data_IF_206392902627
#
_entry.id   IF_206392902627
#
_cell.length_a   1.000
_cell.length_b   1.000
_cell.length_c   1.000
_cell.angle_alpha   90.00
_cell.angle_beta   90.00
_cell.angle_gamma   90.00
#
_symmetry.space_group_name_H-M   'P 1'
#
loop_
_entity.id
_entity.type
_entity.pdbx_description
1 polymer ?
#
# COMPACT_ATOMS: atom_id res chain seq x y z
N UNK A 1 -1.89 10.63 -18.75
CA UNK A 1 -1.27 9.47 -17.66
C UNK A 1 -2.26 8.61 -17.38
N UNK A 2 -3.26 7.48 -17.60
CA UNK A 2 -4.26 6.69 -17.42
C UNK A 2 -3.92 6.05 -15.92
N UNK A 3 -4.74 5.66 -15.13
CA UNK A 3 -4.90 5.22 -14.10
C UNK A 3 -4.05 3.88 -14.06
N UNK A 4 -4.16 3.18 -15.36
CA UNK A 4 -3.65 1.77 -15.91
C UNK A 4 -2.43 1.60 -16.35
N UNK A 5 -2.04 2.99 -16.48
CA UNK A 5 -0.26 3.62 -16.78
C UNK A 5 0.58 3.29 -15.54
N UNK A 6 -0.71 4.54 -15.09
CA UNK A 6 0.41 4.53 -13.48
C UNK A 6 0.95 3.29 -12.64
N UNK A 7 -0.46 2.58 -12.40
CA UNK A 7 -0.39 1.22 -11.68
C UNK A 7 0.52 0.22 -12.26
N UNK A 8 0.77 0.29 -13.48
CA UNK A 8 1.72 -0.78 -14.62
C UNK A 8 3.35 -0.27 -13.99
N UNK A 9 3.58 1.19 -13.64
CA UNK A 9 4.64 1.36 -13.28
C UNK A 9 4.70 1.56 -11.89
N UNK A 10 3.65 1.29 -10.87
CA UNK A 10 3.78 1.34 -9.65
C UNK A 10 4.22 -0.17 -9.63
N UNK A 11 3.54 -1.44 -9.98
CA UNK A 11 4.03 -2.43 -9.88
C UNK A 11 5.54 -3.11 -9.96
N UNK A 12 5.75 -2.65 -11.46
CA UNK A 12 7.05 -2.79 -11.89
C UNK A 12 7.83 -2.07 -11.25
N UNK A 13 7.77 -1.04 -10.75
CA UNK A 13 9.13 -0.47 -9.33
C UNK A 13 8.93 -0.75 -8.31
N UNK A 14 7.76 -1.49 -7.37
CA UNK A 14 7.76 -2.53 -6.40
C UNK A 14 8.45 -3.77 -6.72
N UNK A 15 8.35 -4.34 -7.52
CA UNK A 15 8.65 -5.43 -7.69
C UNK A 15 10.04 -5.38 -7.95
N UNK A 16 10.52 -4.58 -8.62
CA UNK A 16 11.94 -4.38 -8.71
C UNK A 16 12.71 -3.76 -7.44
N UNK A 17 12.13 -3.49 -6.59
CA UNK A 17 12.53 -2.86 -4.99
C UNK A 17 12.47 -4.31 -4.17
N UNK A 18 11.86 -5.60 -4.56
CA UNK A 18 11.82 -6.75 -3.97
C UNK A 18 10.66 -7.27 -3.56
N UNK A 19 9.63 -6.23 -4.17
CA UNK A 19 8.27 -6.38 -3.18
C UNK A 19 7.36 -7.44 -3.74
N UNK A 20 6.28 -8.63 -3.26
CA UNK A 20 5.49 -8.87 -4.20
C UNK A 20 4.30 -7.70 -4.03
N UNK A 21 3.62 -8.06 -5.03
CA UNK A 21 1.82 -6.99 -5.32
C UNK A 21 1.14 -7.94 -5.54
N UNK A 22 0.23 -7.50 -5.02
CA UNK A 22 -0.98 -8.33 -5.46
C UNK A 22 -2.26 -7.21 -5.99
N UNK A 23 -2.53 -7.02 -7.24
CA UNK A 23 -3.57 -6.38 -7.61
C UNK A 23 -5.10 -6.49 -7.27
N UNK A 24 -5.78 -6.12 -6.55
CA UNK A 24 -6.81 -6.60 -5.95
C UNK A 24 -7.90 -6.49 -6.93
N UNK A 25 -7.78 -5.70 -8.09
CA UNK A 25 -9.43 -5.52 -9.18
C UNK A 25 -10.41 -5.41 -8.46
N UNK A 26 -10.62 -4.68 -7.61
CA UNK A 26 -11.93 -4.88 -7.16
C UNK A 26 -12.86 -4.33 -7.68
N UNK A 27 -12.57 -2.89 -7.89
CA UNK A 27 -13.28 -2.14 -8.61
C UNK A 27 -13.52 -2.52 -9.91
N UNK A 28 -12.41 -3.25 -10.46
CA UNK A 28 -12.79 -3.50 -11.85
C UNK A 28 -13.47 -5.08 -12.10
N UNK A 29 -13.98 -5.52 -11.29
CA UNK A 29 -14.19 -6.93 -11.32
C UNK A 29 -15.94 -6.34 -9.97
N UNK A 30 -15.92 -5.01 -10.02
CA UNK A 30 -17.47 -4.69 -8.87
C UNK A 30 -18.52 -5.14 -9.81
N UNK A 31 -19.16 -4.94 -10.53
CA UNK A 31 -20.54 -5.70 -11.56
C UNK A 31 -20.68 -6.93 -11.29
N UNK A 32 -19.25 -7.73 -11.40
CA UNK A 32 -19.09 -9.21 -11.44
C UNK A 32 -19.53 -10.24 -10.15
N UNK A 33 -18.73 -9.58 -9.17
CA UNK A 33 -18.61 -9.55 -7.89
C UNK A 33 -19.73 -9.02 -6.98
N UNK A 34 -19.99 -7.92 -7.02
CA UNK A 34 -20.97 -7.25 -6.39
C UNK A 34 -21.69 -7.92 -5.07
N UNK A 35 -22.35 -8.98 -5.19
CA UNK A 35 -23.33 -9.85 -4.79
C UNK A 35 -22.60 -10.90 -3.73
N UNK A 36 -20.74 -10.91 -4.34
CA UNK A 36 -20.24 -12.30 -3.61
C UNK A 36 -19.74 -12.04 -2.01
N UNK A 37 -19.82 -12.62 -1.25
CA UNK A 37 -19.01 -12.82 -0.12
C UNK A 37 -17.85 -12.68 0.05
N UNK A 38 -17.30 -11.29 0.63
CA UNK A 38 -15.98 -11.45 0.90
C UNK A 38 -15.02 -9.92 -0.13
N UNK A 39 -16.19 -9.88 -1.13
CA UNK A 39 -16.48 -8.72 -2.42
C UNK A 39 -16.13 -7.41 -1.34
N UNK A 40 -15.45 -6.80 -1.18
CA UNK A 40 -15.01 -5.61 -0.22
C UNK A 40 -15.09 -4.27 -1.37
N UNK A 41 -16.16 -3.22 -1.89
CA UNK A 41 -16.55 -2.49 -2.38
C UNK A 41 -15.15 -1.09 -1.63
N UNK A 42 -14.22 -0.63 -2.34
CA UNK A 42 -13.66 0.48 -2.06
C UNK A 42 -12.53 -0.26 -1.69
N UNK A 43 -12.10 -1.23 -1.63
CA UNK A 43 -10.59 -1.89 -1.26
C UNK A 43 -9.57 -1.38 -1.82
N UNK A 44 -8.70 -1.01 -1.48
CA UNK A 44 -7.41 -0.54 -1.98
C UNK A 44 -7.06 -1.23 -3.26
N UNK A 45 -6.59 -0.55 -4.50
CA UNK A 45 -5.79 -1.09 -5.68
C UNK A 45 -4.97 -2.30 -5.56
N UNK A 46 -4.08 -2.34 -4.90
CA UNK A 46 -2.70 -2.56 -4.26
C UNK A 46 -2.54 -3.49 -3.25
N UNK A 47 -2.20 -4.72 -2.68
CA UNK A 47 -1.76 -5.06 -1.65
C UNK A 47 -0.16 -5.67 -2.00
N UNK A 48 0.62 -4.81 -0.96
CA UNK A 48 2.22 -5.01 -1.04
C UNK A 48 2.54 -6.06 -0.55
N UNK A 49 3.24 -7.14 -0.50
CA UNK A 49 4.09 -7.63 0.64
C UNK A 49 5.72 -7.61 0.70
N UNK A 50 6.50 -7.44 1.72
CA UNK A 50 7.66 -6.83 1.28
C UNK A 50 8.60 -8.19 2.64
N UNK A 51 9.47 -8.44 2.56
CA UNK A 51 10.31 -9.01 3.93
C UNK A 51 9.97 -8.61 5.24
N UNK A 52 10.89 -9.28 5.95
CA UNK A 52 10.07 -9.61 7.83
C UNK A 52 8.75 -9.11 7.81
N UNK A 53 8.01 -9.70 7.24
CA UNK A 53 6.64 -9.92 7.47
C UNK A 53 5.97 -8.12 6.80
N UNK A 54 6.21 -7.69 6.55
CA UNK A 54 6.37 -6.29 5.97
C UNK A 54 5.25 -5.83 4.83
N UNK A 55 4.15 -5.63 5.22
CA UNK A 55 3.46 -5.10 4.10
C UNK A 55 2.15 -3.83 4.48
N UNK A 56 1.77 -3.61 3.07
CA UNK A 56 0.55 -2.16 3.26
C UNK A 56 -0.06 -2.44 1.79
N UNK A 57 -1.01 -1.54 1.66
CA UNK A 57 -2.13 -1.47 0.79
C UNK A 57 -1.78 -0.23 -0.34
N UNK A 58 -1.54 0.08 -1.47
CA UNK A 58 -2.06 1.17 -2.55
C UNK A 58 -3.35 1.41 -2.47
N UNK A 59 -3.58 2.65 -2.51
CA UNK A 59 -4.57 3.16 -3.75
C UNK A 59 -4.34 4.48 -4.29
N UNK A 60 -4.40 3.95 -5.84
CA UNK A 60 -3.96 4.71 -6.84
C UNK A 60 -5.10 5.64 -7.49
N UNK A 61 -4.54 6.99 -7.34
CA UNK A 61 -4.93 8.29 -8.16
C UNK A 61 -4.27 8.41 -9.10
N UNK A 62 -5.13 9.35 -10.25
CA UNK A 62 -4.37 10.23 -11.50
C UNK A 62 -5.53 11.58 -11.31
N UNK A 63 -4.80 12.69 -11.69
CA UNK A 63 -5.32 14.05 -11.55
C UNK A 63 -5.82 14.64 -10.40
N UNK A 64 -7.00 14.82 -10.71
CA UNK A 64 -7.65 15.90 -9.66
C UNK A 64 -8.73 14.80 -8.60
N UNK A 65 -8.49 13.16 -9.39
CA UNK A 65 -9.29 12.36 -8.39
C UNK A 65 -9.09 12.08 -6.92
N UNK A 66 -10.13 12.12 -6.22
CA UNK A 66 -10.05 11.90 -4.68
C UNK A 66 -10.91 10.58 -4.43
N UNK A 67 -10.48 10.13 -3.15
CA UNK A 67 -11.66 9.13 -2.87
C UNK A 67 -12.63 9.48 -2.81
N UNK A 68 -13.39 8.10 -3.41
CA UNK A 68 -14.83 7.87 -2.71
C UNK A 68 -15.28 7.77 -1.48
N UNK A 69 -16.34 7.93 -0.67
CA UNK A 69 -16.53 8.04 0.21
C UNK A 69 -16.35 6.52 0.80
N UNK A 70 -16.52 5.56 0.34
CA UNK A 70 -16.40 4.26 0.08
C UNK A 70 -15.03 3.93 0.53
N UNK A 71 -14.15 4.30 -0.30
CA UNK A 71 -12.68 3.85 -0.31
C UNK A 71 -12.24 4.66 0.99
N UNK A 72 -12.41 5.48 0.99
CA UNK A 72 -11.96 6.68 2.18
C UNK A 72 -12.78 5.88 4.03
N UNK A 73 -13.78 5.27 3.75
CA UNK A 73 -14.28 4.26 5.34
C UNK A 73 -13.33 3.10 5.23
N UNK A 74 -13.06 2.13 4.21
CA UNK A 74 -11.86 1.06 3.91
C UNK A 74 -10.84 1.70 4.09
N UNK A 75 -10.41 2.35 3.71
CA UNK A 75 -8.83 2.69 4.24
C UNK A 75 -8.38 3.25 5.79
N UNK A 76 -9.63 3.97 6.36
CA UNK A 76 -9.69 4.51 7.43
C UNK A 76 -9.64 3.31 8.78
N UNK A 77 -10.74 1.84 8.65
CA UNK A 77 -10.80 0.76 9.08
C UNK A 77 -9.47 0.03 9.14
N UNK A 78 -8.44 0.08 7.72
CA UNK A 78 -7.56 -0.64 7.01
C UNK A 78 -6.41 -0.08 8.56
N UNK A 79 -6.49 1.64 8.61
CA UNK A 79 -5.29 2.14 9.08
C UNK A 79 -5.66 1.97 11.07
N UNK A 80 -6.81 1.43 11.15
CA UNK A 80 -7.32 1.25 12.60
C UNK A 80 -6.98 0.33 12.90
N UNK A 81 -7.00 -0.84 11.81
CA UNK A 81 -6.34 -2.15 12.10
C UNK A 81 -4.99 -2.24 12.02
N UNK A 82 -4.26 -1.12 12.09
CA UNK A 82 -2.75 -0.86 12.21
C UNK A 82 -1.99 -1.31 11.12
N UNK A 83 -3.11 -1.46 9.84
CA UNK A 83 -2.35 -1.76 8.58
C UNK A 83 -1.85 -0.10 8.12
N UNK A 84 -0.55 -0.26 7.17
CA UNK A 84 -0.22 1.23 6.54
C UNK A 84 -0.79 1.46 5.17
N UNK A 85 -1.51 2.37 4.39
CA UNK A 85 -2.53 2.87 3.52
C UNK A 85 -1.97 3.90 2.91
N UNK A 86 -1.64 3.76 1.96
CA UNK A 86 -0.81 4.85 0.82
C UNK A 86 -1.80 5.50 -0.06
N UNK A 87 -2.00 6.76 -0.24
CA UNK A 87 -2.78 6.98 -1.79
C UNK A 87 -1.46 7.71 -2.55
N UNK A 88 -1.61 7.35 -3.68
CA UNK A 88 -0.57 7.40 -4.36
C UNK A 88 -0.98 8.25 -5.54
N UNK A 89 -0.54 9.09 -6.21
CA UNK A 89 -0.53 9.64 -6.95
C UNK A 89 0.34 9.72 -8.28
N UNK A 90 1.53 9.23 -7.97
CA UNK A 90 2.64 9.40 -8.95
C UNK A 90 3.99 7.95 -8.39
N UNK A 91 4.78 7.80 -9.11
CA UNK A 91 6.41 7.36 -8.91
C UNK A 91 6.79 7.67 -7.85
N UNK A 92 7.22 9.06 -8.29
CA UNK A 92 7.79 10.19 -7.59
C UNK A 92 7.25 9.90 -6.24
N UNK A 93 6.16 10.98 -5.61
CA UNK A 93 5.05 10.14 -4.09
C UNK A 93 5.86 8.86 -3.57
N UNK A 94 5.59 7.64 -4.49
CA UNK A 94 5.72 6.46 -4.09
C UNK A 94 7.41 5.89 -3.16
N UNK A 95 8.66 6.47 -4.79
CA UNK A 95 9.32 6.87 -4.19
C UNK A 95 10.23 7.16 -2.67
N UNK A 96 9.28 8.30 -2.40
CA UNK A 96 9.19 9.20 -1.18
C UNK A 96 8.64 8.61 0.07
N UNK A 97 8.10 7.26 -0.16
CA UNK A 97 6.91 6.94 0.84
C UNK A 97 8.04 5.85 1.15
N UNK A 98 8.33 4.94 -0.09
CA UNK A 98 9.67 3.65 -0.02
C UNK A 98 10.56 4.32 1.15
N UNK A 99 11.17 5.00 0.86
CA UNK A 99 12.47 5.38 1.15
C UNK A 99 12.46 6.25 2.75
N UNK A 100 11.34 6.65 2.87
CA UNK A 100 10.43 7.32 4.26
C UNK A 100 10.88 5.62 5.39
N UNK A 101 9.99 4.87 5.09
CA UNK A 101 9.60 3.28 5.47
C UNK A 101 11.30 2.76 5.39
N UNK A 102 11.74 2.41 4.43
CA UNK A 102 13.36 2.52 5.04
C UNK A 102 14.15 2.68 5.95
N UNK A 103 14.07 4.33 6.09
CA UNK A 103 14.81 4.88 7.11
C UNK A 103 13.87 4.14 8.45
N UNK A 104 12.31 4.58 8.41
CA UNK A 104 11.88 3.77 9.69
C UNK A 104 12.25 2.41 10.30
N UNK A 105 12.79 1.98 9.29
CA UNK A 105 13.15 0.57 9.32
C UNK A 105 14.52 0.87 10.15
N UNK A 106 14.94 1.06 9.61
CA UNK A 106 17.00 0.98 10.32
C UNK A 106 17.24 2.03 11.68
N UNK A 107 16.01 2.99 11.38
CA UNK A 107 15.68 3.67 12.96
C UNK A 107 15.34 2.26 13.76
N UNK A 108 14.50 1.30 13.84
CA UNK A 108 13.98 0.66 14.62
C UNK A 108 14.70 -0.67 15.09
N UNK A 109 15.61 -0.93 13.86
CA UNK A 109 16.64 -2.02 14.13
C UNK A 109 17.78 -1.32 14.85
N UNK A 110 18.36 -0.55 15.22
CA UNK A 110 19.35 0.21 15.77
C UNK A 110 19.02 0.25 17.01
N UNK A 111 17.59 0.58 17.20
CA UNK A 111 17.12 0.88 18.56
C UNK A 111 17.18 -0.20 19.05
N UNK A 112 16.48 -1.42 18.94
CA UNK A 112 16.70 -2.71 19.17
C UNK A 112 17.92 -3.23 19.53
N UNK A 113 18.89 -2.72 18.90
CA UNK A 113 20.32 -3.75 19.09
C UNK A 113 21.04 -2.66 20.25
N UNK A 114 20.60 -1.17 20.60
CA UNK A 114 21.44 -0.56 21.58
C UNK A 114 20.65 -1.18 23.01
N UNK A 115 19.03 -1.36 22.98
CA UNK A 115 18.60 -1.64 23.85
C UNK A 115 18.73 -2.95 24.06
N UNK A 116 19.48 -4.18 23.54
CA UNK A 116 19.92 -5.86 23.85
C UNK A 116 21.60 -5.06 24.37
N UNK A 117 21.71 -4.46 24.25
CA UNK A 117 23.50 -3.99 24.83
C UNK A 117 23.79 -3.44 25.89
N UNK A 118 22.87 -2.70 26.46
CA UNK A 118 22.28 -2.38 27.51
C UNK A 118 21.22 -2.74 28.87
N UNK A 119 21.12 -4.22 28.34
CA UNK A 119 20.16 -5.09 29.16
C UNK A 119 21.19 -6.45 29.21
N UNK A 120 22.49 -6.34 28.95
CA UNK A 120 23.74 -7.15 29.19
C UNK A 120 24.71 -6.79 30.14
#
# INVERSE_FOLDING_TARGET
MHESDLRKQVIEFLEWHGFIVVFTANEYLRERFKNTKGFIKGFPDLLVLGKNGKHFFIELKVGRNTLSPTQAEIIQKLRTFGHEVFVVYSIEQLREILKKLEEKEVKRYNNTRRADQNAA
#
